data_IF_636061047751
#
_entry.id   IF_636061047751
#
_cell.length_a   1.000
_cell.length_b   1.000
_cell.length_c   1.000
_cell.angle_alpha   90.00
_cell.angle_beta   90.00
_cell.angle_gamma   90.00
#
_symmetry.space_group_name_H-M   'P 1'
#
loop_
_entity.id
_entity.type
_entity.pdbx_description
1 polymer ?
#
# COMPACT_ATOMS: atom_id res chain seq x y z
N UNK A 1 7.91 -1.62 9.31
CA UNK A 1 7.76 -0.61 9.43
C UNK A 1 7.32 0.83 8.54
N UNK A 2 5.60 0.47 8.43
CA UNK A 2 5.10 1.75 7.67
C UNK A 2 5.16 2.93 8.02
N UNK A 3 5.20 4.42 7.32
CA UNK A 3 4.87 5.30 7.68
C UNK A 3 3.91 5.77 7.95
N UNK A 4 4.01 6.65 9.27
CA UNK A 4 2.47 6.87 9.94
C UNK A 4 1.49 7.44 9.15
N UNK A 5 1.86 7.80 7.89
CA UNK A 5 1.11 8.46 7.18
C UNK A 5 -0.27 7.78 6.79
N UNK A 6 0.29 6.94 5.92
CA UNK A 6 -0.47 5.41 5.84
C UNK A 6 -1.84 4.81 7.08
N UNK A 7 -1.48 5.26 8.23
CA UNK A 7 -1.86 4.98 9.39
C UNK A 7 -3.40 5.36 9.61
N UNK A 8 -3.01 7.32 8.94
CA UNK A 8 -3.70 8.30 9.31
C UNK A 8 -5.00 8.20 8.54
N UNK A 9 -4.96 7.67 7.41
CA UNK A 9 -6.20 7.02 6.12
C UNK A 9 -7.03 6.01 7.13
N UNK A 10 -6.29 5.55 7.49
CA UNK A 10 -7.19 4.20 8.02
C UNK A 10 -7.90 4.11 9.22
N UNK A 11 -9.12 4.30 9.37
CA UNK A 11 -9.90 4.53 10.47
C UNK A 11 -10.15 3.59 11.64
N UNK A 12 -9.71 2.26 10.84
CA UNK A 12 -10.28 0.91 11.59
C UNK A 12 -8.74 0.51 12.36
N UNK A 13 -8.78 -0.41 13.35
CA UNK A 13 -7.31 -0.52 13.17
C UNK A 13 -7.28 -2.15 13.12
N UNK A 14 -8.05 -2.84 12.94
CA UNK A 14 -8.51 -4.02 11.81
C UNK A 14 -7.89 -3.80 10.22
N UNK A 15 -7.93 -2.63 10.00
CA UNK A 15 -7.62 -2.44 8.57
C UNK A 15 -6.27 -2.24 8.39
N UNK A 16 -5.81 -1.25 9.56
CA UNK A 16 -4.15 -1.01 10.07
C UNK A 16 -3.11 -2.47 9.85
N UNK A 17 -3.57 -3.14 10.53
CA UNK A 17 -3.03 -3.97 10.43
C UNK A 17 -2.85 -5.16 9.38
N UNK A 18 -4.09 -5.07 8.79
CA UNK A 18 -4.12 -5.74 7.63
C UNK A 18 -3.47 -4.95 6.20
N UNK A 19 -3.61 -3.51 6.33
CA UNK A 19 -2.56 -2.77 5.07
C UNK A 19 -1.01 -2.63 5.80
N UNK A 20 -0.78 -2.77 6.56
CA UNK A 20 0.36 -3.33 7.09
C UNK A 20 1.22 -4.43 6.53
N UNK A 21 0.30 -5.39 7.03
CA UNK A 21 0.47 -7.19 6.04
C UNK A 21 1.23 -6.98 4.65
N UNK A 22 -0.33 -6.15 3.83
CA UNK A 22 -0.02 -5.87 2.50
C UNK A 22 0.91 -5.42 2.03
N UNK A 23 1.56 -4.06 2.86
CA UNK A 23 2.76 -3.32 2.70
C UNK A 23 4.11 -4.07 3.02
N UNK A 24 4.02 -4.40 3.75
CA UNK A 24 5.95 -5.65 4.32
C UNK A 24 5.30 -6.38 2.96
N UNK A 25 4.62 -6.92 2.49
CA UNK A 25 4.58 -8.21 1.99
C UNK A 25 5.09 -7.77 0.23
N UNK A 26 4.29 -6.55 -0.19
CA UNK A 26 4.31 -5.95 -1.61
C UNK A 26 5.18 -5.08 -2.19
N UNK A 27 5.53 -4.05 -0.79
CA UNK A 27 6.48 -3.03 -1.10
C UNK A 27 7.56 -3.65 -1.89
N UNK A 28 8.42 -4.77 -1.87
CA UNK A 28 9.38 -4.96 -2.26
C UNK A 28 9.86 -5.21 -3.67
N UNK A 29 8.52 -6.27 -3.62
CA UNK A 29 7.94 -6.75 -5.49
C UNK A 29 7.51 -5.78 -6.23
N UNK A 30 6.84 -4.62 -5.83
CA UNK A 30 6.49 -3.23 -6.06
C UNK A 30 7.38 -2.57 -6.80
N UNK A 31 8.06 -2.37 -5.93
CA UNK A 31 9.62 -1.26 -6.19
C UNK A 31 10.54 -2.31 -7.18
N UNK A 32 10.65 -3.42 -7.33
CA UNK A 32 11.32 -3.89 -8.28
C UNK A 32 10.21 -4.29 -9.73
N UNK A 33 9.37 -3.85 -9.32
CA UNK A 33 8.44 -3.82 -10.78
C UNK A 33 8.59 -2.55 -11.70
N UNK A 34 8.24 -1.58 -10.64
CA UNK A 34 8.39 -0.22 -11.05
C UNK A 34 9.46 0.28 -11.42
N UNK A 35 10.87 -0.29 -10.51
CA UNK A 35 12.04 -0.29 -11.29
C UNK A 35 12.44 -1.11 -12.61
N UNK A 36 11.86 -1.61 -12.70
CA UNK A 36 11.96 -2.62 -14.16
C UNK A 36 11.46 -1.90 -15.38
N UNK A 37 10.81 -1.09 -15.02
CA UNK A 37 9.85 -0.12 -15.95
C UNK A 37 10.80 1.10 -16.25
N UNK A 38 11.11 1.72 -15.51
CA UNK A 38 11.64 2.90 -14.85
C UNK A 38 12.58 3.47 -15.26
N UNK A 39 13.56 2.86 -14.59
CA UNK A 39 15.06 2.41 -14.58
C UNK A 39 15.64 3.39 -13.82
N UNK A 40 14.79 3.86 -13.05
CA UNK A 40 15.35 5.20 -11.90
C UNK A 40 15.00 4.99 -10.34
N UNK A 41 15.75 4.90 -9.79
CA UNK A 41 14.89 4.75 -8.47
C UNK A 41 14.50 5.44 -7.19
N UNK A 42 14.50 6.83 -7.66
CA UNK A 42 13.45 8.06 -7.21
C UNK A 42 12.29 7.87 -7.58
N UNK A 43 12.08 7.64 -9.28
CA UNK A 43 10.96 7.23 -10.02
C UNK A 43 10.00 6.12 -9.12
N UNK A 44 10.83 5.23 -9.08
CA UNK A 44 10.05 3.92 -9.03
C UNK A 44 9.44 3.93 -7.50
N UNK A 45 10.61 5.07 -6.33
CA UNK A 45 10.28 4.87 -5.06
C UNK A 45 8.54 5.87 -4.77
N UNK A 46 8.48 6.51 -6.01
CA UNK A 46 7.17 7.40 -5.78
C UNK A 46 6.36 6.68 -6.62
N UNK A 47 6.38 5.95 -7.27
CA UNK A 47 5.07 4.73 -8.08
C UNK A 47 5.10 4.39 -6.66
N UNK A 48 5.84 3.51 -6.27
CA UNK A 48 5.54 2.55 -4.90
C UNK A 48 4.55 3.03 -4.07
N UNK A 49 5.05 4.30 -3.54
CA UNK A 49 4.13 5.54 -2.42
C UNK A 49 2.99 5.61 -3.01
N UNK A 50 2.82 6.24 -4.13
CA UNK A 50 1.63 6.75 -4.14
C UNK A 50 0.35 5.58 -4.88
N UNK A 51 1.34 4.22 -5.20
CA UNK A 51 0.67 3.16 -5.11
C UNK A 51 -0.35 2.90 -3.96
N UNK A 52 0.48 3.12 -3.30
CA UNK A 52 0.59 2.22 -1.83
C UNK A 52 -0.60 3.28 -1.05
N UNK A 53 -1.03 4.50 -1.15
CA UNK A 53 -1.71 6.07 -0.92
C UNK A 53 -2.92 5.38 -1.65
N UNK A 54 -2.97 5.20 -2.79
CA UNK A 54 -4.16 4.86 -3.65
C UNK A 54 -5.12 3.07 -2.97
N UNK A 55 -3.93 2.44 -2.57
CA UNK A 55 -4.88 1.37 -1.69
C UNK A 55 -5.10 1.73 -0.34
N UNK A 56 -4.27 2.54 0.34
CA UNK A 56 -4.87 2.68 1.29
C UNK A 56 -6.26 3.90 1.98
N UNK A 57 -6.47 5.31 0.62
CA UNK A 57 -7.75 5.32 0.43
C UNK A 57 -8.86 4.42 0.13
N UNK A 58 -8.56 3.59 -0.57
CA UNK A 58 -9.77 2.55 -1.02
C UNK A 58 -9.43 1.56 0.03
N UNK A 59 -8.88 1.12 1.27
CA UNK A 59 -9.15 0.04 1.76
C UNK A 59 -10.52 -0.40 2.40
N UNK A 60 -10.77 1.24 2.91
CA UNK A 60 -12.05 1.22 3.76
C UNK A 60 -12.86 0.01 2.75
N UNK A 61 -13.10 0.48 1.73
CA UNK A 61 -13.93 -0.19 0.73
C UNK A 61 -13.41 -1.66 0.25
N UNK A 62 -12.67 -1.96 -0.24
CA UNK A 62 -11.79 -3.44 -0.30
C UNK A 62 -12.07 -4.28 0.77
N UNK A 63 -11.97 -3.64 1.67
CA UNK A 63 -11.89 -4.27 3.16
C UNK A 63 -13.77 -4.76 3.20
N UNK A 64 -14.27 -3.89 3.05
CA UNK A 64 -16.10 -4.47 3.32
C UNK A 64 -16.45 -5.44 1.96
N UNK A 65 -15.74 -5.45 1.26
CA UNK A 65 -15.84 -6.10 -0.06
C UNK A 65 -15.27 -7.49 0.47
N UNK A 66 -14.49 -7.50 1.04
CA UNK A 66 -13.57 -9.07 1.46
C UNK A 66 -14.66 -9.37 2.04
N UNK A 67 -15.51 -9.22 3.04
CA UNK A 67 -16.40 -9.95 4.04
C UNK A 67 -17.22 -10.16 3.33
N UNK A 68 -17.65 -10.39 2.33
CA UNK A 68 -19.39 -10.16 1.58
C UNK A 68 -18.87 -11.93 0.68
N UNK A 69 -18.19 -12.62 0.80
CA UNK A 69 -17.99 -14.08 0.38
C UNK A 69 -18.08 -15.42 1.51
#
# INVERSE_FOLDING_TARGET
MIPMIYLSVLKSEEDKVKFEEIYNEYRQALFLSAYSILHDPEDAEDVVEDTFLTVADNFTEISKKAVRK
#
